data_IF_815671448375
#
_entry.id   IF_815671448375
#
_cell.length_a   1.000
_cell.length_b   1.000
_cell.length_c   1.000
_cell.angle_alpha   90.00
_cell.angle_beta   90.00
_cell.angle_gamma   90.00
#
_symmetry.space_group_name_H-M   'P 1'
#
loop_
_entity.id
_entity.type
_entity.pdbx_description
1 polymer ?
#
# COMPACT_ATOMS: atom_id res chain seq x y z
N UNK A 1 -26.42 5.65 -7.22
CA UNK A 1 -26.49 4.49 -6.58
C UNK A 1 -24.86 4.78 -6.03
N UNK A 2 -24.47 4.88 -4.99
CA UNK A 2 -23.32 4.67 -4.23
C UNK A 2 -22.43 3.40 -4.70
N UNK A 3 -21.34 3.76 -5.14
CA UNK A 3 -20.44 2.85 -5.22
C UNK A 3 -19.68 2.30 -4.47
N UNK A 4 -20.46 1.36 -3.72
CA UNK A 4 -19.50 0.56 -2.02
C UNK A 4 -18.33 0.66 -2.57
N UNK A 5 -17.22 1.09 -2.24
CA UNK A 5 -15.86 0.32 -2.53
C UNK A 5 -15.24 -0.76 -1.99
N UNK A 6 -15.20 -1.50 -2.65
CA UNK A 6 -14.44 -3.18 -1.46
C UNK A 6 -13.08 -3.17 -1.16
N UNK A 7 -12.68 -2.86 0.45
CA UNK A 7 -11.71 -2.57 0.66
C UNK A 7 -11.38 -4.17 1.18
N UNK A 8 -10.74 -4.49 1.00
CA UNK A 8 -9.94 -6.07 0.84
C UNK A 8 -8.40 -6.13 1.33
N UNK A 9 -7.98 -5.31 1.56
CA UNK A 9 -6.81 -4.84 2.53
C UNK A 9 -6.40 -4.09 2.51
N UNK A 10 -5.22 -4.41 3.28
CA UNK A 10 -4.23 -3.40 4.54
C UNK A 10 -3.13 -3.03 3.49
N UNK A 11 -2.88 -1.73 4.33
CA UNK A 11 -1.23 -1.87 4.26
C UNK A 11 -0.46 -0.68 5.35
N UNK A 12 0.45 -0.76 6.02
CA UNK A 12 1.21 -0.39 7.00
C UNK A 12 2.18 -0.02 6.27
N UNK A 13 2.58 1.52 7.21
CA UNK A 13 3.76 1.95 7.53
C UNK A 13 4.73 2.28 8.84
N UNK A 14 5.81 1.70 9.30
CA UNK A 14 6.41 1.59 10.57
C UNK A 14 7.41 2.87 9.81
N UNK A 15 6.97 3.86 11.32
CA UNK A 15 7.71 5.34 10.95
C UNK A 15 8.55 5.85 12.59
N UNK A 16 9.95 5.80 11.97
CA UNK A 16 10.74 6.93 13.21
C UNK A 16 10.63 8.39 13.19
N UNK A 17 9.75 8.44 13.41
CA UNK A 17 9.69 10.28 13.14
C UNK A 17 11.12 11.23 13.47
N UNK A 18 11.47 10.06 14.67
CA UNK A 18 12.62 11.09 15.28
C UNK A 18 14.10 10.93 14.39
N UNK A 19 14.14 9.97 13.59
CA UNK A 19 15.15 9.55 12.39
C UNK A 19 14.77 10.07 11.00
N UNK A 20 13.26 10.49 10.37
CA UNK A 20 12.65 10.31 9.40
C UNK A 20 12.84 9.60 8.44
N UNK A 21 12.69 8.30 9.04
CA UNK A 21 12.64 6.98 8.07
C UNK A 21 11.37 6.08 8.72
N UNK A 22 11.03 5.11 7.25
CA UNK A 22 10.27 4.15 7.07
C UNK A 22 10.79 3.15 6.87
N UNK A 23 10.31 2.12 7.46
CA UNK A 23 10.99 0.93 7.22
C UNK A 23 9.78 0.06 6.17
N UNK A 24 10.43 0.28 5.03
CA UNK A 24 10.16 -0.65 3.64
C UNK A 24 10.57 -1.67 3.52
N UNK A 25 9.55 -2.74 2.60
CA UNK A 25 9.58 -4.49 1.71
C UNK A 25 10.12 -3.91 0.66
N UNK A 26 11.60 -4.23 0.00
CA UNK A 26 11.55 -4.22 -1.33
C UNK A 26 11.00 -5.67 -1.95
N UNK A 27 10.04 -6.09 -2.58
CA UNK A 27 9.02 -6.93 -2.99
C UNK A 27 10.30 -7.90 -3.75
N UNK A 28 10.05 -8.97 -3.03
CA UNK A 28 10.53 -10.13 -4.14
C UNK A 28 9.24 -11.01 -5.20
N UNK A 29 7.90 -11.11 -4.32
CA UNK A 29 6.39 -11.47 -5.43
C UNK A 29 6.04 -10.00 -6.21
N UNK A 30 5.23 -11.21 -7.36
CA UNK A 30 4.11 -9.76 -7.97
C UNK A 30 3.03 -9.25 -6.43
N UNK A 31 1.96 -8.26 -6.88
CA UNK A 31 2.49 -7.16 -7.92
C UNK A 31 3.98 -6.49 -7.56
N UNK A 32 4.38 -5.38 -8.11
CA UNK A 32 5.33 -4.84 -7.26
C UNK A 32 6.75 -5.20 -7.66
N UNK A 33 7.28 -6.34 -8.12
CA UNK A 33 8.33 -7.12 -7.57
C UNK A 33 9.27 -6.29 -8.46
N UNK A 34 10.61 -6.27 -6.97
CA UNK A 34 11.76 -5.15 -7.16
C UNK A 34 11.44 -4.41 -6.86
N UNK A 35 10.16 -3.31 -6.26
CA UNK A 35 9.73 -2.35 -5.89
C UNK A 35 9.45 -2.03 -4.11
N UNK A 36 9.43 -1.25 -3.61
CA UNK A 36 10.00 -0.91 -2.67
C UNK A 36 8.26 -0.69 -1.57
N UNK A 37 7.88 -1.06 -0.75
CA UNK A 37 6.33 -0.82 -0.75
C UNK A 37 6.37 -1.16 0.89
N UNK A 38 4.90 -0.25 1.66
CA UNK A 38 4.61 -1.21 2.49
C UNK A 38 4.76 -1.99 3.14
N UNK A 39 4.21 -2.50 4.23
CA UNK A 39 3.97 -3.84 4.54
C UNK A 39 2.52 -4.22 4.94
N UNK A 40 1.91 -5.24 4.65
CA UNK A 40 0.19 -5.73 4.64
C UNK A 40 0.00 -6.67 3.74
N UNK A 41 -1.17 -7.19 3.66
CA UNK A 41 -1.69 -7.97 3.06
C UNK A 41 -3.47 -7.80 2.81
N UNK A 42 -3.76 -9.23 2.89
CA UNK A 42 -5.23 -9.28 2.48
C UNK A 42 -5.84 -9.66 4.01
N UNK A 43 -7.37 -9.25 3.83
CA UNK A 43 -8.14 -9.70 5.17
C UNK A 43 -8.62 -11.03 4.79
N UNK A 44 -8.71 -11.55 6.07
CA UNK A 44 -9.67 -13.02 6.31
C UNK A 44 -10.90 -12.91 6.29
N UNK A 45 -11.75 -13.99 6.38
CA UNK A 45 -12.69 -13.81 6.12
C UNK A 45 -13.54 -13.31 7.85
N UNK A 46 -14.24 -11.85 7.87
CA UNK A 46 -14.21 -11.31 9.15
C UNK A 46 -13.36 -10.86 10.07
N UNK A 47 -11.87 -10.80 9.37
CA UNK A 47 -10.95 -10.13 9.64
C UNK A 47 -11.07 -8.48 9.81
N UNK A 48 -11.21 -8.37 11.14
CA UNK A 48 -11.52 -6.45 11.65
C UNK A 48 -9.53 -6.11 10.66
N UNK A 49 -9.61 -4.50 9.89
CA UNK A 49 -9.03 -4.30 9.22
C UNK A 49 -7.55 -3.92 10.15
N UNK A 50 -7.47 -3.13 11.56
CA UNK A 50 -6.18 -3.41 12.37
C UNK A 50 -6.15 -4.97 12.84
N UNK A 51 -6.51 -5.49 12.85
CA UNK A 51 -6.00 -7.04 13.52
C UNK A 51 -5.02 -7.55 12.31
N UNK A 52 -5.49 -7.77 10.64
CA UNK A 52 -5.04 -7.79 9.90
C UNK A 52 -3.57 -7.18 9.61
N UNK A 53 -3.54 -5.96 10.22
CA UNK A 53 -2.24 -5.46 9.94
C UNK A 53 -1.18 -5.56 10.58
N UNK A 54 -1.19 -5.73 11.78
CA UNK A 54 -0.95 -6.59 13.22
C UNK A 54 -0.42 -7.44 12.56
N UNK A 55 -1.26 -8.98 12.17
CA UNK A 55 -0.71 -9.84 11.67
C UNK A 55 0.08 -9.78 10.54
N UNK A 56 0.07 -9.41 9.45
CA UNK A 56 1.06 -8.88 8.63
C UNK A 56 2.12 -8.52 8.69
N UNK A 57 2.08 -7.35 9.73
CA UNK A 57 3.37 -6.78 10.20
C UNK A 57 4.26 -7.85 11.01
N UNK A 58 3.81 -8.68 12.03
CA UNK A 58 4.36 -9.36 12.35
C UNK A 58 5.06 -10.63 11.49
N UNK A 59 4.18 -11.45 10.59
CA UNK A 59 4.89 -12.13 9.60
C UNK A 59 5.68 -11.44 8.44
N UNK A 60 5.56 -10.40 8.04
CA UNK A 60 6.66 -9.67 7.38
C UNK A 60 7.75 -9.37 8.09
N UNK A 61 7.82 -8.99 8.92
CA UNK A 61 9.01 -8.18 9.55
C UNK A 61 8.89 -8.61 10.75
N UNK A 62 8.31 -9.71 11.88
CA UNK A 62 9.14 -10.24 12.64
C UNK A 62 8.98 -8.80 13.95
N UNK A 63 8.32 -7.62 13.94
CA UNK A 63 7.84 -7.07 14.94
C UNK A 63 6.75 -7.28 15.16
N UNK A 64 6.43 -7.17 16.80
CA UNK A 64 5.58 -7.00 17.56
C UNK A 64 5.23 -5.56 17.77
N UNK A 65 4.35 -4.97 17.52
CA UNK A 65 4.21 -3.56 17.53
C UNK A 65 2.21 -3.20 18.23
N UNK A 66 2.32 -2.95 19.11
CA UNK A 66 0.88 -2.90 19.82
C UNK A 66 0.12 -1.72 19.39
N UNK A 67 1.12 -0.77 18.83
CA UNK A 67 -0.22 0.75 18.21
C UNK A 67 -0.08 1.27 16.77
N UNK A 68 -1.21 1.35 16.49
CA UNK A 68 -1.24 1.42 14.90
C UNK A 68 -2.57 2.78 15.15
N UNK A 69 -2.26 3.96 13.89
CA UNK A 69 -2.82 4.70 14.31
C UNK A 69 -3.55 4.61 12.43
N UNK A 70 -4.78 4.46 12.35
CA UNK A 70 -5.65 4.45 10.92
C UNK A 70 -5.31 5.98 10.44
N UNK A 71 -4.78 5.51 8.66
CA UNK A 71 -5.04 6.69 7.78
C UNK A 71 -5.76 7.16 6.64
N UNK A 72 -6.41 6.60 7.03
CA UNK A 72 -7.90 6.56 5.65
C UNK A 72 -7.78 5.20 4.89
N UNK A 73 -8.13 5.51 3.93
CA UNK A 73 -8.87 4.38 2.49
C UNK A 73 -7.52 5.00 1.67
N UNK A 74 -7.10 3.79 0.77
CA UNK A 74 -6.70 3.93 -0.51
C UNK A 74 -7.71 3.30 -1.75
N UNK A 75 -8.25 4.17 -2.55
CA UNK A 75 -9.13 3.35 -3.40
C UNK A 75 -8.31 3.66 -4.85
N UNK A 76 -8.94 2.79 -5.94
CA UNK A 76 -8.67 2.59 -7.27
C UNK A 76 -9.83 1.97 -7.93
N UNK A 77 -10.07 2.30 -8.97
CA UNK A 77 -10.20 2.07 -10.34
C UNK A 77 -10.06 0.47 -10.91
N UNK A 78 -11.08 -0.57 -10.46
CA UNK A 78 -10.61 -1.99 -10.74
C UNK A 78 -10.45 -2.32 -12.52
N UNK A 79 -11.31 -1.51 -12.85
CA UNK A 79 -11.10 -1.88 -15.22
C UNK A 79 -9.48 -1.69 -15.47
N UNK A 80 -9.21 -0.53 -14.63
CA UNK A 80 -7.48 -0.13 -15.38
C UNK A 80 -6.18 -0.91 -14.45
N UNK A 81 -7.04 -1.65 -13.12
CA UNK A 81 -6.18 -2.77 -12.58
C UNK A 81 -6.20 -4.11 -13.49
N UNK A 82 -5.70 -4.09 -14.60
CA UNK A 82 -5.15 -5.22 -15.33
C UNK A 82 -4.35 -5.78 -14.18
N UNK A 83 -4.42 -7.40 -13.70
CA UNK A 83 -3.59 -8.09 -13.58
C UNK A 83 -2.20 -8.03 -14.30
N UNK A 84 -1.31 -8.25 -14.00
CA UNK A 84 0.00 -8.01 -15.32
C UNK A 84 -0.31 -9.25 -16.16
N UNK A 85 -0.47 -9.18 -17.51
CA UNK A 85 -0.95 -9.57 -18.67
C UNK A 85 0.62 -10.58 -18.59
N UNK A 86 0.33 -12.04 -18.03
CA UNK A 86 1.24 -13.02 -17.74
C UNK A 86 0.60 -14.17 -17.79
N UNK A 87 -0.99 -14.14 -17.43
CA UNK A 87 -1.87 -15.37 -16.87
C UNK A 87 -2.54 -15.45 -17.85
N UNK A 88 -2.72 -14.91 -19.15
CA UNK A 88 -3.88 -15.54 -20.07
C UNK A 88 -3.34 -15.14 -21.62
N UNK A 89 -3.61 -16.38 -22.36
CA UNK A 89 -3.73 -15.03 -23.68
C UNK A 89 -4.77 -14.35 -24.34
N UNK A 90 -4.80 -13.27 -24.40
CA UNK A 90 -5.91 -12.12 -25.37
C UNK A 90 -6.38 -12.86 -26.25
N UNK A 91 -7.53 -13.49 -26.01
CA UNK A 91 -8.46 -13.43 -27.38
C UNK A 91 -9.41 -12.17 -26.89
N UNK A 92 -9.28 -11.32 -27.75
CA UNK A 92 -10.49 -9.91 -28.40
C UNK A 92 -11.62 -10.05 -28.09
N UNK A 93 -12.68 -10.36 -27.44
CA UNK A 93 -14.05 -10.77 -27.64
C UNK A 93 -14.41 -9.28 -27.59
N UNK A 94 -15.19 -8.65 -28.32
CA UNK A 94 -15.86 -7.76 -28.91
C UNK A 94 -16.95 -7.86 -28.54
N UNK A 95 -17.29 -7.30 -27.11
CA UNK A 95 -18.81 -7.82 -26.31
C UNK A 95 -19.13 -6.28 -26.52
N UNK A 96 -20.10 -6.29 -27.51
CA UNK A 96 -21.25 -4.93 -27.42
C UNK A 96 -22.27 -6.34 -26.70
N UNK A 97 -22.42 -6.06 -25.09
CA UNK A 97 -23.60 -6.44 -24.47
C UNK A 97 -23.43 -4.49 -23.54
N UNK A 98 -25.04 -4.20 -23.15
CA UNK A 98 -25.44 -3.41 -22.44
C UNK A 98 -25.40 -3.69 -21.08
N UNK A 99 -24.65 -4.10 -20.54
CA UNK A 99 -24.58 -4.53 -19.24
C UNK A 99 -23.78 -3.17 -18.53
N UNK A 100 -24.86 -2.68 -16.92
CA UNK A 100 -24.69 -2.33 -16.30
C UNK A 100 -23.30 -1.58 -15.98
N UNK A 101 -22.69 -0.02 -16.31
CA UNK A 101 -21.44 0.23 -15.70
C UNK A 101 -20.89 0.39 -14.31
N UNK A 102 -21.14 -0.59 -13.74
CA UNK A 102 -20.82 -0.88 -12.54
C UNK A 102 -19.27 -0.79 -12.50
N UNK A 103 -18.63 0.22 -11.79
CA UNK A 103 -17.06 0.25 -11.62
C UNK A 103 -16.75 -0.13 -10.07
N UNK A 104 -16.58 -1.64 -10.17
CA UNK A 104 -15.84 -2.57 -8.84
C UNK A 104 -14.60 -1.17 -8.57
N UNK A 105 -14.77 -0.81 -7.20
CA UNK A 105 -13.83 0.49 -6.39
C UNK A 105 -13.03 -0.63 -5.82
N UNK A 106 -11.79 -1.11 -6.63
CA UNK A 106 -11.18 -1.67 -4.99
C UNK A 106 -10.35 -0.94 -3.94
N UNK A 107 -9.99 -1.09 -2.42
CA UNK A 107 -8.92 -0.53 -1.89
C UNK A 107 -8.51 -0.94 -0.54
N UNK A 108 -7.65 -0.04 0.14
CA UNK A 108 -7.38 -0.75 1.28
C UNK A 108 -7.04 0.25 2.39
N UNK A 109 -6.97 0.13 3.63
CA UNK A 109 -7.31 0.48 4.87
C UNK A 109 -5.76 0.84 4.83
N UNK A 110 -5.51 1.61 5.37
CA UNK A 110 -4.33 2.59 5.48
C UNK A 110 -3.66 2.84 7.42
N UNK A 111 -2.79 2.46 7.62
CA UNK A 111 -1.92 2.58 8.55
C UNK A 111 -0.67 2.75 9.23
N UNK A 112 -0.25 3.42 10.28
CA UNK A 112 1.42 3.67 10.76
C UNK A 112 1.08 3.41 12.27
N UNK A 113 2.12 2.85 12.25
CA UNK A 113 3.02 2.81 13.45
C UNK A 113 4.10 3.51 13.96
N UNK A 114 3.92 4.44 15.41
CA UNK A 114 5.07 4.99 15.39
C UNK A 114 6.42 3.81 15.83
N UNK A 115 7.54 4.44 16.13
CA UNK A 115 8.20 3.86 16.82
C UNK A 115 9.62 4.43 17.32
N UNK A 116 9.83 4.69 18.04
CA UNK A 116 10.92 5.27 19.19
C UNK A 116 12.51 5.47 18.08
N UNK A 117 13.15 5.71 18.28
CA UNK A 117 14.67 6.06 17.65
C UNK A 117 15.60 4.60 18.27
N UNK A 118 15.38 4.54 19.43
CA UNK A 118 15.73 3.35 20.36
C UNK A 118 14.95 1.87 19.69
N UNK A 119 14.03 1.81 18.92
CA UNK A 119 13.13 0.81 18.64
C UNK A 119 13.52 0.55 17.29
N UNK A 120 13.73 1.81 16.81
CA UNK A 120 14.69 1.59 15.13
C UNK A 120 16.10 1.25 15.09
N UNK A 121 16.88 1.66 15.74
CA UNK A 121 17.95 1.06 15.74
C UNK A 121 18.29 -0.34 16.44
N UNK A 122 17.58 -0.65 17.22
CA UNK A 122 17.37 -2.01 17.90
C UNK A 122 17.22 -2.93 16.60
N UNK A 123 16.10 -2.57 15.57
CA UNK A 123 15.76 -3.28 14.36
C UNK A 123 17.08 -3.47 13.39
N UNK A 124 18.19 -3.90 13.97
CA UNK A 124 18.76 -4.19 12.66
C UNK A 124 18.46 -4.35 10.99
N UNK A 125 19.04 -3.25 9.70
CA UNK A 125 18.17 -3.88 8.77
C UNK A 125 19.99 -3.73 7.53
N UNK A 126 19.97 -4.43 6.43
CA UNK A 126 18.92 -4.66 5.91
C UNK A 126 18.68 -6.22 6.32
N UNK A 127 17.28 -6.63 6.08
CA UNK A 127 17.30 -7.97 6.37
C UNK A 127 16.54 -8.84 5.45
N UNK A 128 17.01 -10.00 5.31
CA UNK A 128 16.50 -10.94 4.16
C UNK A 128 15.50 -11.77 4.69
N UNK A 129 14.01 -11.56 4.00
CA UNK A 129 13.06 -12.61 4.13
C UNK A 129 12.07 -13.05 2.87
N UNK A 130 11.36 -14.35 3.17
CA UNK A 130 10.72 -14.78 1.99
C UNK A 130 10.17 -13.94 1.44
N UNK A 131 9.45 -12.39 1.75
CA UNK A 131 8.87 -11.66 1.31
C UNK A 131 9.84 -10.89 0.47
N UNK A 132 10.83 -10.81 0.95
CA UNK A 132 11.91 -9.44 0.24
C UNK A 132 12.79 -9.32 1.01
N UNK A 133 13.51 -8.07 1.28
CA UNK A 133 14.16 -7.00 1.85
C UNK A 133 13.94 -5.83 2.37
N UNK A 134 13.88 -5.74 3.71
CA UNK A 134 13.69 -4.95 4.88
C UNK A 134 14.52 -4.34 4.76
N UNK A 135 14.32 -2.49 4.61
CA UNK A 135 15.29 -1.89 5.15
C UNK A 135 14.48 -0.32 5.33
N UNK A 136 15.64 0.07 6.58
CA UNK A 136 14.95 1.63 6.89
C UNK A 136 15.28 2.54 5.32
N UNK A 137 14.18 3.59 5.13
CA UNK A 137 14.43 4.17 4.14
C UNK A 137 14.05 5.95 4.74
N UNK A 138 14.95 6.96 4.40
CA UNK A 138 14.71 8.47 4.36
C UNK A 138 13.57 8.69 3.58
N UNK A 139 12.57 9.25 4.39
CA UNK A 139 11.42 9.87 3.62
C UNK A 139 11.49 10.70 2.49
N UNK A 140 12.87 11.77 2.69
CA UNK A 140 13.01 12.93 1.68
C UNK A 140 13.91 11.27 0.55
N UNK A 141 14.32 10.37 0.47
CA UNK A 141 14.68 9.46 -0.41
C UNK A 141 13.43 8.72 -1.62
N UNK A 142 12.28 8.61 -0.35
CA UNK A 142 11.15 7.28 -0.64
C UNK A 142 10.78 8.50 -1.50
N UNK A 143 10.52 9.87 -1.52
CA UNK A 143 9.66 10.82 -2.15
C UNK A 143 10.00 11.42 -3.26
N UNK A 144 11.31 11.42 -3.49
CA UNK A 144 12.01 11.69 -4.48
C UNK A 144 11.60 11.75 -5.55
N UNK A 145 11.25 12.93 -6.74
CA UNK A 145 10.56 12.73 -7.93
C UNK A 145 11.31 11.18 -8.73
N UNK A 146 12.41 11.60 -8.93
CA UNK A 146 13.44 10.64 -9.77
C UNK A 146 13.24 9.00 -8.83
N UNK A 147 12.98 9.19 -7.73
CA UNK A 147 12.64 7.37 -7.40
C UNK A 147 11.70 6.92 -8.06
N UNK A 148 12.17 5.68 -9.14
CA UNK A 148 11.22 5.18 -10.03
C UNK A 148 11.42 3.53 -8.64
N UNK A 149 12.37 3.02 -8.19
CA UNK A 149 11.99 1.91 -7.32
C UNK A 149 11.12 1.66 -6.26
N UNK A 150 10.60 2.99 -5.60
CA UNK A 150 8.89 2.73 -4.56
C UNK A 150 8.04 2.92 -5.49
N UNK A 151 6.81 2.25 -4.94
CA UNK A 151 5.46 1.91 -5.47
C UNK A 151 5.01 3.53 -5.77
N UNK A 152 4.09 3.85 -6.63
CA UNK A 152 4.20 5.64 -7.41
C UNK A 152 3.50 5.89 -6.55
N UNK A 153 2.06 5.55 -5.73
CA UNK A 153 1.33 5.76 -4.95
C UNK A 153 2.62 5.99 -3.35
N UNK A 154 2.58 5.18 -3.20
CA UNK A 154 3.38 5.78 -1.96
C UNK A 154 4.62 6.71 -1.77
N UNK A 155 5.01 6.87 -3.17
CA UNK A 155 5.99 8.08 -3.31
C UNK A 155 5.44 9.29 -3.51
N UNK A 156 3.97 9.25 -4.46
CA UNK A 156 3.33 10.45 -4.20
C UNK A 156 2.44 11.08 -2.38
N UNK A 157 2.01 9.86 -1.94
CA UNK A 157 1.68 10.16 -0.69
C UNK A 157 2.39 10.03 0.43
N UNK A 158 3.22 9.69 0.54
CA UNK A 158 4.04 8.91 1.53
C UNK A 158 4.13 10.06 3.13
N UNK A 159 4.25 11.42 2.33
CA UNK A 159 4.07 12.61 3.76
C UNK A 159 2.65 12.84 4.26
N UNK A 160 1.64 12.62 3.11
CA UNK A 160 -0.03 12.96 3.55
C UNK A 160 -0.25 11.70 4.41
N UNK A 161 0.26 10.70 4.01
CA UNK A 161 -0.45 9.51 4.44
C UNK A 161 0.10 9.58 6.20
N UNK A 162 1.71 9.47 6.65
CA UNK A 162 2.30 9.59 7.71
C UNK A 162 1.57 10.84 8.78
N UNK A 163 1.15 11.90 8.09
CA UNK A 163 0.29 13.23 8.70
C UNK A 163 -0.90 12.82 8.31
N UNK A 164 -1.94 11.86 8.38
CA UNK A 164 -3.33 11.69 8.10
C UNK A 164 -4.37 11.57 8.89
N UNK A 165 -5.38 12.02 8.30
CA UNK A 165 -6.41 11.45 9.32
C UNK A 165 -7.09 10.16 9.23
N UNK A 166 -8.20 9.68 9.95
CA UNK A 166 -8.65 8.20 9.68
C UNK A 166 -9.88 8.54 8.79
N UNK A 167 -10.10 9.54 8.52
CA UNK A 167 -11.16 9.46 7.66
C UNK A 167 -10.57 10.61 6.18
N UNK A 168 -9.20 10.50 5.99
CA UNK A 168 -8.55 10.72 4.67
C UNK A 168 -9.18 9.88 3.61
N UNK A 169 -9.27 10.20 2.51
CA UNK A 169 -9.45 9.40 1.14
C UNK A 169 -8.51 9.50 -0.01
N UNK A 170 -7.72 8.64 -0.33
CA UNK A 170 -6.87 8.79 -1.27
C UNK A 170 -7.14 7.85 -2.68
N UNK A 171 -7.39 8.68 -3.46
CA UNK A 171 -7.72 8.21 -5.02
C UNK A 171 -6.95 7.91 -5.66
N UNK A 172 -6.12 6.93 -6.82
CA UNK A 172 -5.55 6.54 -7.73
C UNK A 172 -6.18 6.10 -8.96
N UNK A 173 -5.78 6.37 -10.24
CA UNK A 173 -6.08 6.05 -11.26
C UNK A 173 -4.59 5.16 -11.82
N UNK A 174 -4.46 4.01 -12.16
CA UNK A 174 -3.74 3.81 -13.05
C UNK A 174 -4.10 3.40 -14.48
N UNK A 175 -2.92 3.30 -15.14
CA UNK A 175 -3.30 2.92 -17.04
C UNK A 175 -1.78 1.91 -17.12
N UNK A 176 -2.07 1.26 -17.61
CA UNK A 176 -0.91 0.01 -18.10
C UNK A 176 0.49 0.06 -16.80
N UNK A 177 -0.07 -0.02 -15.23
CA UNK A 177 1.00 0.08 -14.48
C UNK A 177 1.66 1.49 -14.12
N UNK A 178 0.94 2.64 -15.01
CA UNK A 178 1.73 3.66 -14.50
C UNK A 178 0.21 4.67 -14.22
N UNK A 179 0.93 5.14 -12.95
CA UNK A 179 0.33 6.31 -12.23
C UNK A 179 -0.14 7.49 -13.19
N UNK A 180 -1.46 7.49 -13.27
CA UNK A 180 -2.04 8.65 -14.07
C UNK A 180 -2.77 9.75 -13.53
N UNK A 181 -3.44 9.55 -12.37
CA UNK A 181 -3.81 10.50 -11.87
C UNK A 181 -4.06 10.37 -10.16
N UNK A 182 -3.89 11.39 -9.10
CA UNK A 182 -3.93 11.46 -7.62
C UNK A 182 -4.61 12.34 -7.14
N UNK A 183 -5.55 11.70 -6.45
CA UNK A 183 -6.18 13.19 -5.21
C UNK A 183 -6.19 12.50 -3.64
N UNK A 184 -6.41 13.31 -2.72
CA UNK A 184 -6.65 13.16 -1.35
C UNK A 184 -7.86 14.19 -1.04
N UNK A 185 -8.70 13.94 -0.17
CA UNK A 185 -9.90 14.27 0.26
C UNK A 185 -9.36 14.10 1.69
N UNK A 186 -9.69 15.28 2.23
CA UNK A 186 -9.56 15.68 3.79
C UNK A 186 -11.21 15.81 4.23
N UNK A 187 -11.50 14.74 5.34
CA UNK A 187 -12.78 14.70 6.07
C UNK A 187 -12.50 15.43 7.51
#
# INVERSE_FOLDING_TARGET
METEASLKYTLGFVWCCETDEVLLLNRLKAPWMGRWNGVGGKLDKGEPPLACIVRETEEETGLTLDTYEARGQLLWDSRNYTTPVFSAPQLMEVETSSEPTYVEVGGLYLFVAKVTKAQRDAYVTPRSLVEGILDWKPIAWITHPDNVGVVDNIRVFMTDILNGSANDVYQVTYRNNILINQTRTQN
#
